data_IF_586487799576
#
_entry.id   IF_586487799576
#
_cell.length_a   1.000
_cell.length_b   1.000
_cell.length_c   1.000
_cell.angle_alpha   90.00
_cell.angle_beta   90.00
_cell.angle_gamma   90.00
#
_symmetry.space_group_name_H-M   'P 1'
#
loop_
_entity.id
_entity.type
_entity.pdbx_description
1 polymer ?
#
# COMPACT_ATOMS: atom_id res chain seq x y z
N UNK A 1 -18.34 -9.59 3.07
CA UNK A 1 -17.69 -8.44 2.70
C UNK A 1 -17.80 -8.71 0.99
N UNK A 2 -17.91 -7.34 0.29
CA UNK A 2 -17.50 -7.49 -1.06
C UNK A 2 -16.29 -6.94 -0.59
N UNK A 3 -15.24 -7.68 -1.56
CA UNK A 3 -14.01 -6.58 -1.70
C UNK A 3 -13.78 -4.96 -2.79
N UNK A 4 -13.55 -3.88 -2.21
CA UNK A 4 -13.74 -2.64 -3.16
C UNK A 4 -12.37 -2.76 -3.61
N UNK A 5 -12.49 -3.41 -5.22
CA UNK A 5 -11.27 -2.74 -5.87
C UNK A 5 -11.32 -1.43 -6.19
N UNK A 6 -10.05 -0.75 -6.13
CA UNK A 6 -9.48 1.11 -6.69
C UNK A 6 -8.55 0.04 -7.60
N UNK A 7 -8.67 1.77 -8.61
CA UNK A 7 -7.83 1.24 -9.85
C UNK A 7 -7.33 2.87 -9.84
N UNK A 8 -6.10 2.89 -10.09
CA UNK A 8 -5.01 4.34 -10.27
C UNK A 8 -4.81 4.29 -11.40
N UNK A 9 -4.86 4.42 -11.97
CA UNK A 9 -4.29 5.42 -13.64
C UNK A 9 -3.95 5.87 -13.59
N UNK A 10 -2.32 5.88 -13.97
CA UNK A 10 -0.57 6.18 -14.21
C UNK A 10 -0.51 5.92 -15.64
N UNK A 11 0.87 6.80 -15.89
CA UNK A 11 0.93 6.65 -17.52
C UNK A 11 2.87 5.91 -17.33
N UNK A 12 3.35 6.23 -16.16
CA UNK A 12 4.56 5.85 -15.42
C UNK A 12 4.63 5.44 -14.18
N UNK A 13 5.52 5.03 -13.43
CA UNK A 13 5.98 4.78 -12.00
C UNK A 13 5.81 5.95 -11.68
N UNK A 14 6.23 6.82 -11.94
CA UNK A 14 7.01 8.39 -10.99
C UNK A 14 4.87 8.75 -10.56
N UNK A 15 4.28 8.85 -11.73
CA UNK A 15 3.22 9.42 -11.54
C UNK A 15 2.48 8.02 -10.58
N UNK A 16 2.05 7.19 -10.76
CA UNK A 16 1.79 6.20 -10.23
C UNK A 16 1.97 6.39 -8.59
N UNK A 17 3.28 6.25 -8.18
CA UNK A 17 4.32 6.41 -6.91
C UNK A 17 3.40 7.72 -6.09
N UNK A 18 3.60 9.12 -6.84
CA UNK A 18 3.13 10.59 -6.71
C UNK A 18 1.68 10.41 -6.23
N UNK A 19 0.52 9.42 -6.80
CA UNK A 19 -0.65 9.45 -6.35
C UNK A 19 -0.89 8.33 -5.64
N UNK A 20 -0.23 7.15 -5.45
CA UNK A 20 -0.96 6.30 -4.37
C UNK A 20 -1.33 6.62 -3.26
N UNK A 21 -0.34 7.17 -2.50
CA UNK A 21 -1.14 8.54 -1.30
C UNK A 21 -2.50 8.62 -1.12
N UNK A 22 -3.17 8.89 -2.41
CA UNK A 22 -4.22 9.11 -2.80
C UNK A 22 -5.63 8.75 -2.79
N UNK A 23 -4.35 7.25 -3.41
CA UNK A 23 -5.74 5.98 -3.50
C UNK A 23 -5.80 5.33 -1.38
N UNK A 24 -4.56 5.70 -0.78
CA UNK A 24 -4.60 5.22 0.44
C UNK A 24 -5.11 5.76 1.20
N UNK A 25 -5.29 6.85 0.93
CA UNK A 25 -6.65 7.81 2.00
C UNK A 25 -7.88 7.41 1.95
N UNK A 26 -8.37 7.28 0.52
CA UNK A 26 -9.05 6.64 0.26
C UNK A 26 -9.86 5.59 1.17
N UNK A 27 -8.63 4.61 1.32
CA UNK A 27 -8.62 3.32 1.61
C UNK A 27 -9.14 2.60 3.13
N UNK A 28 -7.91 4.37 3.86
CA UNK A 28 -7.73 4.16 5.00
C UNK A 28 -8.81 5.06 6.05
N UNK A 29 -9.60 5.75 5.32
CA UNK A 29 -10.04 7.15 5.98
C UNK A 29 -11.07 6.28 7.28
N UNK A 30 -10.74 6.79 8.48
CA UNK A 30 -11.25 6.12 9.54
C UNK A 30 -10.70 4.25 9.86
N UNK A 31 -10.00 4.31 9.58
CA UNK A 31 -9.64 2.81 9.41
C UNK A 31 -8.69 2.37 10.68
N UNK A 32 -8.04 2.95 11.30
CA UNK A 32 -6.82 2.92 12.00
C UNK A 32 -6.84 3.64 13.23
N UNK A 33 -6.54 3.31 14.61
CA UNK A 33 -6.54 4.37 15.82
C UNK A 33 -4.85 5.23 15.55
N UNK A 34 -4.65 5.88 15.98
CA UNK A 34 -2.80 6.45 16.52
C UNK A 34 -2.43 5.15 17.74
N UNK A 35 -0.94 4.67 17.22
CA UNK A 35 -0.05 3.73 17.48
C UNK A 35 -0.91 2.70 17.26
N UNK A 36 -1.79 2.26 16.15
CA UNK A 36 -2.00 0.63 15.53
C UNK A 36 -0.67 0.09 15.22
N UNK A 37 -1.09 -0.78 15.05
CA UNK A 37 -0.16 -2.07 14.48
C UNK A 37 -0.53 -2.36 13.41
N UNK A 38 0.03 -1.98 12.26
CA UNK A 38 -0.06 -2.29 10.69
C UNK A 38 0.50 -3.19 10.20
N UNK A 39 -0.04 -4.31 9.46
CA UNK A 39 0.57 -5.39 8.29
C UNK A 39 0.44 -4.83 7.34
N UNK A 40 1.71 -4.36 6.18
CA UNK A 40 1.54 -4.27 5.01
C UNK A 40 2.31 -5.56 4.35
N UNK A 41 0.97 -6.31 3.85
CA UNK A 41 1.67 -7.22 3.02
C UNK A 41 1.60 -7.24 1.95
N UNK A 42 3.16 -7.46 1.43
CA UNK A 42 3.44 -7.52 -0.01
C UNK A 42 3.52 -8.89 -0.73
N UNK A 43 2.96 -9.19 -1.75
CA UNK A 43 2.87 -10.35 -2.79
C UNK A 43 4.42 -10.14 -3.45
N UNK A 44 5.22 -10.73 -3.19
CA UNK A 44 6.60 -11.08 -4.42
C UNK A 44 6.13 -12.52 -5.00
N UNK A 45 6.45 -12.07 -5.85
CA UNK A 45 5.95 -13.33 -7.22
C UNK A 45 6.02 -14.63 -6.64
N UNK A 46 5.07 -15.51 -6.52
CA UNK A 46 4.59 -16.81 -6.57
C UNK A 46 5.41 -17.43 -7.86
N UNK A 47 5.89 -18.90 -8.03
CA UNK A 47 6.05 -19.55 -9.64
C UNK A 47 4.95 -19.62 -10.16
N UNK A 48 5.28 -18.63 -11.44
CA UNK A 48 4.31 -18.27 -12.68
C UNK A 48 3.25 -17.22 -12.27
N UNK A 49 4.05 -16.36 -11.73
CA UNK A 49 3.81 -14.87 -11.12
C UNK A 49 4.74 -14.17 -11.35
N UNK A 50 5.35 -13.52 -12.26
CA UNK A 50 6.39 -12.69 -12.70
C UNK A 50 6.34 -10.88 -12.54
N UNK A 51 5.42 -10.91 -11.94
CA UNK A 51 4.47 -9.92 -11.11
C UNK A 51 4.77 -8.95 -9.98
N UNK A 52 6.34 -8.71 -9.60
CA UNK A 52 6.64 -8.23 -8.23
C UNK A 52 6.04 -6.33 -8.08
N UNK A 53 5.63 -6.39 -6.95
CA UNK A 53 5.39 -4.61 -6.87
C UNK A 53 6.83 -4.35 -6.42
N UNK A 54 7.10 -3.01 -6.95
CA UNK A 54 8.65 -2.13 -6.98
C UNK A 54 8.59 -1.73 -5.60
N UNK A 55 9.94 -2.19 -4.69
CA UNK A 55 10.00 -1.72 -3.37
C UNK A 55 9.62 -0.16 -2.58
N UNK A 56 9.64 0.68 -3.87
CA UNK A 56 9.21 1.92 -3.99
C UNK A 56 7.71 2.67 -3.71
N UNK A 57 7.32 1.30 -4.49
CA UNK A 57 5.37 1.21 -4.22
C UNK A 57 5.32 0.76 -2.51
N UNK A 58 6.12 -0.12 -1.98
CA UNK A 58 6.05 -0.66 -0.46
C UNK A 58 6.52 0.10 0.31
N UNK A 59 7.38 1.17 0.04
CA UNK A 59 7.98 2.83 0.77
C UNK A 59 6.96 3.36 1.12
N UNK A 60 6.46 4.17 -0.20
CA UNK A 60 5.37 4.56 -0.09
C UNK A 60 3.92 4.42 0.81
N UNK A 61 3.46 3.49 0.77
CA UNK A 61 2.83 2.53 1.75
C UNK A 61 3.22 2.45 3.43
N UNK A 62 4.74 2.32 3.73
CA UNK A 62 4.98 2.72 4.85
C UNK A 62 4.89 3.72 5.43
N UNK A 63 5.37 4.82 4.43
CA UNK A 63 5.20 6.17 5.30
C UNK A 63 4.33 6.68 5.01
N UNK A 64 3.38 6.52 4.43
CA UNK A 64 1.50 6.75 4.68
C UNK A 64 1.53 6.40 6.11
N UNK A 65 1.40 4.87 6.54
CA UNK A 65 0.86 4.42 7.44
C UNK A 65 1.72 4.76 8.81
N UNK A 66 2.91 5.69 8.56
CA UNK A 66 3.79 6.33 9.58
C UNK A 66 3.39 7.97 10.11
N UNK A 67 3.10 8.23 8.46
CA UNK A 67 2.01 9.93 8.89
C UNK A 67 1.04 10.17 9.46
N UNK A 68 0.02 8.86 9.12
CA UNK A 68 -1.29 8.35 9.84
C UNK A 68 -1.03 8.10 11.46
N UNK A 69 -0.08 8.02 12.06
CA UNK A 69 0.26 7.30 12.99
C UNK A 69 0.07 5.93 13.49
N UNK A 70 0.34 5.49 12.92
CA UNK A 70 0.18 3.64 12.65
C UNK A 70 2.19 3.59 12.86
N UNK A 71 1.70 2.14 13.59
CA UNK A 71 3.20 1.32 13.86
C UNK A 71 3.18 0.39 12.65
N UNK A 72 3.63 0.47 10.89
CA UNK A 72 3.66 -0.15 10.25
C UNK A 72 4.77 -1.34 10.26
N UNK A 73 4.41 -2.62 9.77
CA UNK A 73 5.37 -3.93 9.39
C UNK A 73 4.64 -4.25 8.03
N UNK A 74 6.03 -4.81 7.49
CA UNK A 74 6.11 -5.43 6.35
C UNK A 74 6.57 -6.64 6.21
N UNK A 75 5.55 -7.86 5.81
CA UNK A 75 5.88 -8.90 4.89
C UNK A 75 4.98 -9.72 4.08
N UNK A 76 6.08 -10.45 3.85
CA UNK A 76 5.65 -11.83 2.47
C UNK A 76 5.01 -12.40 3.37
N UNK A 77 3.90 -13.30 2.79
CA UNK A 77 3.26 -14.69 2.79
C UNK A 77 3.83 -15.33 1.61
#
# INVERSE_FOLDING_TARGET
MKSKVLFLPGRDKRELLERLPLLLGRLIDGGFSNDAFCGMKVHVGENGNTTFVPADFARVGVRFLKEAGARPFLFET
#
